data_IF_410370223950
#
_entry.id   IF_410370223950
#
_cell.length_a   1.000
_cell.length_b   1.000
_cell.length_c   1.000
_cell.angle_alpha   90.00
_cell.angle_beta   90.00
_cell.angle_gamma   90.00
#
_symmetry.space_group_name_H-M   'P 1'
#
loop_
_entity.id
_entity.type
_entity.pdbx_description
1 polymer ?
#
# COMPACT_ATOMS: atom_id res chain seq x y z
N UNK A 1 -13.64 47.54 13.25
CA UNK A 1 -12.06 46.98 13.07
C UNK A 1 -12.32 45.85 13.03
N UNK A 2 -11.75 45.09 12.16
CA UNK A 2 -12.41 43.56 11.89
C UNK A 2 -10.44 42.76 12.16
N UNK A 3 -11.06 41.95 13.23
CA UNK A 3 -9.93 41.34 13.75
C UNK A 3 -9.56 40.29 12.61
N UNK A 4 -8.39 40.44 12.27
CA UNK A 4 -7.70 39.03 11.34
C UNK A 4 -8.09 38.14 12.47
N UNK A 5 -8.27 36.85 11.51
CA UNK A 5 -8.34 35.58 11.90
C UNK A 5 -6.54 35.16 11.72
N UNK A 6 -5.92 35.31 12.89
CA UNK A 6 -4.39 34.95 11.92
C UNK A 6 -4.14 33.32 12.83
N UNK A 7 -4.29 33.35 11.61
CA UNK A 7 -4.21 31.19 11.71
C UNK A 7 -2.77 30.73 11.51
N UNK A 8 -2.44 30.10 12.53
CA UNK A 8 -1.05 29.85 12.58
C UNK A 8 -0.14 29.67 11.05
N UNK A 9 0.93 29.72 11.06
CA UNK A 9 1.42 29.33 9.53
C UNK A 9 2.14 28.25 10.54
N UNK A 10 2.05 26.59 9.72
CA UNK A 10 2.91 26.10 9.92
C UNK A 10 4.30 25.94 9.27
N UNK A 11 5.64 25.73 10.40
CA UNK A 11 6.54 25.43 9.99
C UNK A 11 7.22 23.96 9.19
N UNK A 12 8.12 23.92 8.71
CA UNK A 12 8.83 22.76 8.20
C UNK A 12 9.28 21.99 9.48
N UNK A 13 9.10 22.47 10.57
CA UNK A 13 9.36 21.72 11.73
C UNK A 13 8.14 21.06 12.24
N UNK A 14 7.10 22.01 12.21
CA UNK A 14 5.46 21.03 12.34
C UNK A 14 5.07 19.97 11.08
N UNK A 15 5.88 19.82 10.45
CA UNK A 15 5.93 18.77 9.39
C UNK A 15 6.46 17.65 10.27
N UNK A 16 5.41 16.50 10.57
CA UNK A 16 5.95 14.99 10.81
C UNK A 16 5.68 14.35 9.80
N UNK A 17 6.27 14.32 9.29
CA UNK A 17 6.33 13.84 7.48
C UNK A 17 6.05 12.06 8.21
N UNK A 18 4.81 11.56 7.92
CA UNK A 18 4.44 10.44 8.45
C UNK A 18 4.42 9.75 7.01
N UNK A 19 5.45 9.08 7.10
CA UNK A 19 6.03 7.53 6.09
C UNK A 19 5.02 7.19 4.79
N UNK A 20 4.71 7.61 3.87
CA UNK A 20 3.95 6.85 2.71
C UNK A 20 5.25 5.70 1.66
N UNK A 21 4.44 4.45 1.71
CA UNK A 21 4.51 3.54 1.11
C UNK A 21 3.88 3.29 -0.10
N UNK A 22 4.36 3.02 -1.14
CA UNK A 22 3.42 2.44 -2.44
C UNK A 22 3.33 1.00 -2.25
N UNK A 23 1.99 0.44 -2.09
CA UNK A 23 2.07 -0.98 -1.90
C UNK A 23 1.52 -1.22 -3.33
N UNK A 24 2.39 -1.62 -4.66
CA UNK A 24 2.08 -2.02 -5.45
C UNK A 24 1.72 -3.13 -5.80
N UNK A 25 -0.26 -3.38 -6.00
CA UNK A 25 -0.66 -4.79 -6.01
C UNK A 25 -0.56 -5.25 -7.49
N UNK A 26 -0.56 -6.54 -7.83
CA UNK A 26 -1.24 -7.11 -9.28
C UNK A 26 -2.54 -7.82 -8.69
N UNK A 27 -3.42 -7.71 -9.52
CA UNK A 27 -5.12 -8.60 -9.84
C UNK A 27 -5.24 -9.77 -11.11
N UNK A 28 -5.02 -10.63 -10.61
CA UNK A 28 -5.58 -11.95 -11.70
C UNK A 28 -6.96 -11.75 -11.68
N UNK A 29 -7.29 -11.94 -12.97
CA UNK A 29 -9.06 -12.12 -13.37
C UNK A 29 -9.42 -13.10 -11.92
N UNK A 30 -10.69 -13.05 -12.27
CA UNK A 30 -11.29 -13.76 -11.33
C UNK A 30 -11.37 -15.32 -11.97
N UNK A 31 -11.32 -16.42 -11.19
CA UNK A 31 -11.40 -17.46 -11.39
C UNK A 31 -12.90 -18.36 -11.80
N UNK A 32 -13.35 -19.28 -12.12
CA UNK A 32 -14.13 -20.22 -12.31
C UNK A 32 -14.87 -20.04 -11.12
N UNK A 33 -14.62 -19.59 -9.91
CA UNK A 33 -15.49 -19.92 -8.40
C UNK A 33 -15.72 -18.37 -8.06
N UNK A 34 -15.40 -16.99 -9.22
CA UNK A 34 -15.48 -15.90 -9.00
C UNK A 34 -14.56 -15.12 -8.37
N UNK A 35 -13.56 -15.95 -8.04
CA UNK A 35 -12.93 -15.49 -6.91
C UNK A 35 -11.40 -14.76 -7.53
N UNK A 36 -11.19 -13.70 -6.89
CA UNK A 36 -10.00 -12.92 -7.12
C UNK A 36 -8.72 -12.60 -6.60
N UNK A 37 -7.73 -13.32 -6.98
CA UNK A 37 -5.86 -12.87 -6.15
C UNK A 37 -5.35 -11.53 -6.64
N UNK A 38 -4.84 -11.91 -5.75
CA UNK A 38 -3.45 -10.81 -5.79
C UNK A 38 -2.16 -10.72 -4.96
N UNK A 39 -1.67 -10.29 -5.77
CA UNK A 39 0.16 -10.57 -5.28
C UNK A 39 0.58 -8.93 -4.99
N UNK A 40 1.82 -8.62 -4.20
CA UNK A 40 2.36 -7.38 -3.87
C UNK A 40 3.82 -7.69 -4.47
N UNK A 41 3.82 -6.96 -6.23
CA UNK A 41 4.33 -7.00 -7.31
C UNK A 41 6.06 -6.77 -6.35
N UNK A 42 5.87 -5.35 -5.49
CA UNK A 42 7.44 -5.00 -4.95
C UNK A 42 7.46 -5.15 -3.86
N UNK A 43 6.95 -5.90 -2.92
CA UNK A 43 7.09 -6.68 -1.78
C UNK A 43 6.73 -8.02 -1.80
N UNK A 44 8.05 -8.85 -1.31
CA UNK A 44 7.92 -10.47 -1.02
C UNK A 44 6.85 -10.93 -0.14
N UNK A 45 6.10 -12.62 -0.16
CA UNK A 45 5.15 -13.12 0.83
C UNK A 45 3.97 -12.36 1.06
N UNK A 46 3.37 -11.39 0.25
CA UNK A 46 2.22 -10.74 0.22
C UNK A 46 1.46 -10.77 -0.62
N UNK A 47 0.21 -12.10 -0.65
CA UNK A 47 -0.59 -12.21 -0.82
C UNK A 47 -1.84 -12.34 -0.82
N UNK A 48 -3.58 -11.98 -1.30
CA UNK A 48 -4.76 -12.20 -0.87
C UNK A 48 -5.58 -13.07 -2.06
N UNK A 49 -6.42 -13.69 -1.76
CA UNK A 49 -8.18 -13.99 -2.36
C UNK A 49 -9.55 -13.45 -1.83
N UNK A 50 -10.16 -13.37 -2.59
CA UNK A 50 -11.18 -12.92 -2.12
C UNK A 50 -12.71 -12.69 -3.06
N UNK A 51 -14.14 -12.52 -2.89
CA UNK A 51 -14.73 -12.22 -3.60
C UNK A 51 -15.18 -11.23 -4.25
N UNK A 52 -14.45 -10.27 -4.22
CA UNK A 52 -14.35 -8.94 -4.22
C UNK A 52 -12.98 -8.20 -4.81
N UNK A 53 -12.61 -7.25 -5.69
CA UNK A 53 -11.52 -6.44 -5.72
C UNK A 53 -11.30 -5.83 -4.63
N UNK A 54 -12.40 -5.22 -3.90
CA UNK A 54 -12.02 -4.04 -2.20
C UNK A 54 -11.96 -5.15 -1.16
N UNK A 55 -12.19 -6.43 -1.24
CA UNK A 55 -12.21 -7.16 -0.33
C UNK A 55 -10.64 -7.95 -0.34
N UNK A 56 -9.84 -8.13 -1.69
CA UNK A 56 -8.53 -8.43 -1.92
C UNK A 56 -7.37 -7.63 -1.53
N UNK A 57 -7.75 -6.32 -2.08
CA UNK A 57 -7.04 -5.09 -2.03
C UNK A 57 -6.89 -4.81 -0.29
N UNK A 58 -8.03 -4.60 0.34
CA UNK A 58 -8.26 -4.05 1.82
C UNK A 58 -6.95 -5.18 2.34
N UNK A 59 -7.24 -6.53 2.61
CA UNK A 59 -6.72 -7.65 2.78
C UNK A 59 -5.17 -7.46 2.44
N UNK A 60 -4.83 -7.10 1.13
CA UNK A 60 -3.24 -7.21 0.88
C UNK A 60 -2.83 -5.78 1.09
N UNK A 61 -3.13 -4.68 1.66
CA UNK A 61 -3.07 -3.79 2.30
C UNK A 61 -3.02 -3.38 3.95
N UNK A 62 -3.58 -3.95 4.08
CA UNK A 62 -3.66 -4.82 6.02
C UNK A 62 -2.02 -5.91 5.80
N UNK A 63 -1.91 -6.53 5.48
CA UNK A 63 -0.73 -7.32 5.70
C UNK A 63 0.73 -6.59 5.12
N UNK A 64 0.51 -5.42 4.01
CA UNK A 64 1.78 -4.67 3.61
C UNK A 64 1.99 -4.23 4.76
N UNK A 65 0.94 -2.95 5.19
CA UNK A 65 1.03 -2.36 6.33
C UNK A 65 1.99 -2.87 7.46
N UNK A 66 1.30 -4.26 8.31
CA UNK A 66 1.88 -4.80 9.13
C UNK A 66 3.23 -5.02 9.27
N UNK A 67 3.65 -5.51 7.84
CA UNK A 67 5.12 -6.17 7.39
C UNK A 67 5.96 -5.06 7.63
N UNK A 68 5.90 -4.05 6.81
CA UNK A 68 6.33 -2.58 6.86
C UNK A 68 6.80 -2.22 8.47
N UNK A 69 5.79 -1.95 8.96
CA UNK A 69 5.65 -1.28 10.44
C UNK A 69 6.38 -2.13 11.15
N UNK A 70 6.39 -3.76 11.23
CA UNK A 70 6.98 -5.05 12.29
C UNK A 70 8.84 -4.35 11.59
N UNK A 71 8.91 -4.75 10.37
CA UNK A 71 10.66 -4.11 9.60
C UNK A 71 11.25 -3.22 10.34
N UNK A 72 10.48 -1.91 10.34
CA UNK A 72 10.86 -0.70 10.94
C UNK A 72 10.88 -0.83 12.51
N UNK A 73 9.82 -1.10 13.13
CA UNK A 73 10.37 -1.38 14.47
C UNK A 73 11.21 -2.17 14.57
N UNK A 74 11.67 -3.09 13.89
CA UNK A 74 13.00 -4.36 14.42
C UNK A 74 14.30 -3.49 13.66
N UNK A 75 13.86 -2.14 13.19
CA UNK A 75 15.66 -1.96 12.95
C UNK A 75 15.63 -2.39 11.11
N UNK A 76 14.91 -3.57 10.79
CA UNK A 76 15.60 -4.32 9.69
C UNK A 76 15.13 -3.60 8.67
N UNK A 77 16.22 -3.93 7.18
CA UNK A 77 16.13 -3.58 5.67
C UNK A 77 14.59 -3.74 5.29
N UNK A 78 13.83 -3.20 4.43
CA UNK A 78 12.26 -3.95 3.56
C UNK A 78 13.12 -4.04 2.44
N UNK A 79 12.59 -5.71 2.02
CA UNK A 79 13.05 -6.73 0.90
C UNK A 79 12.47 -5.95 -0.04
N UNK A 80 12.70 -5.00 -0.77
CA UNK A 80 11.69 -4.53 -2.11
C UNK A 80 12.17 -5.12 -3.20
N UNK A 81 11.31 -5.45 -3.86
CA UNK A 81 11.44 -6.08 -5.11
C UNK A 81 11.68 -5.24 -6.49
N UNK A 82 13.28 -5.06 -7.13
CA UNK A 82 13.73 -4.10 -7.83
C UNK A 82 14.11 -4.98 -9.14
N UNK A 83 13.75 -4.72 -10.44
CA UNK A 83 12.39 -4.22 -10.55
C UNK A 83 11.24 -4.93 -10.16
N UNK A 84 9.89 -4.42 -9.88
CA UNK A 84 8.70 -4.78 -9.46
C UNK A 84 8.38 -6.07 -10.42
N UNK A 85 7.57 -7.20 -9.84
CA UNK A 85 6.96 -7.81 -11.16
C UNK A 85 6.21 -6.70 -11.92
N UNK A 86 5.64 -7.79 -12.59
CA UNK A 86 5.11 -6.81 -13.99
C UNK A 86 3.55 -8.00 -14.23
N UNK A 87 2.76 -7.20 -14.60
CA UNK A 87 1.38 -7.96 -14.83
C UNK A 87 1.70 -8.47 -15.89
N UNK A 88 0.79 -9.86 -15.63
CA UNK A 88 0.78 -10.85 -17.30
C UNK A 88 -0.62 -10.58 -18.06
N UNK A 89 -0.65 -11.01 -19.12
CA UNK A 89 -2.07 -10.73 -19.70
C UNK A 89 -3.40 -10.63 -19.36
N UNK A 90 -4.27 -10.23 -19.26
CA UNK A 90 -5.36 -9.71 -18.56
C UNK A 90 -5.04 -9.79 -16.63
N UNK A 91 -4.27 -9.86 -15.89
CA UNK A 91 -4.10 -9.56 -14.95
C UNK A 91 -4.38 -7.55 -14.74
N UNK A 92 -4.01 -7.04 -13.86
CA UNK A 92 -4.34 -5.50 -13.40
C UNK A 92 -3.26 -5.08 -12.53
N UNK A 93 -2.85 -3.52 -12.63
CA UNK A 93 -2.33 -3.33 -11.39
C UNK A 93 -2.65 -2.03 -10.40
N UNK A 94 -2.22 -1.96 -9.61
CA UNK A 94 -3.31 -1.14 -8.87
C UNK A 94 -1.99 -0.20 -7.67
N UNK A 95 -2.22 0.75 -7.41
CA UNK A 95 -0.87 1.46 -6.68
C UNK A 95 -1.97 2.21 -5.61
N UNK A 96 -1.20 1.79 -4.39
CA UNK A 96 -2.33 1.92 -3.13
C UNK A 96 -0.99 2.62 -2.49
N UNK A 97 -1.38 4.03 -2.31
CA UNK A 97 -0.23 4.57 -0.95
C UNK A 97 -1.18 4.12 0.22
N UNK A 98 0.21 3.58 1.42
CA UNK A 98 0.30 2.95 2.54
C UNK A 98 1.09 4.38 3.36
N UNK A 99 -0.02 4.46 4.38
CA UNK A 99 1.19 5.37 5.42
C UNK A 99 0.74 4.63 6.64
N UNK A 100 1.72 5.28 7.15
CA UNK A 100 2.31 4.20 8.69
C UNK A 100 2.37 5.25 10.00
#
# INVERSE_FOLDING_TARGET
>A
MSDSNNLPLLSEADVNPVPVFNCHVILSPADDAGRIQARVANFPDITAAGSTERDVLTSVMKQFKKTVMQLRADGKPLPWIDPPETPAEGESERFIPVHL
#
